data_IF_216165084111
#
_entry.id   IF_216165084111
#
_cell.length_a   1.000
_cell.length_b   1.000
_cell.length_c   1.000
_cell.angle_alpha   90.00
_cell.angle_beta   90.00
_cell.angle_gamma   90.00
#
_symmetry.space_group_name_H-M   'P 1'
#
loop_
_entity.id
_entity.type
_entity.pdbx_description
1 polymer ?
#
# COMPACT_ATOMS: atom_id res chain seq x y z
N UNK A 1 -12.91 14.01 53.21
CA UNK A 1 -12.82 12.53 52.27
C UNK A 1 -12.54 13.24 50.85
N UNK A 2 -10.95 12.75 50.69
CA UNK A 2 -10.36 13.19 49.26
C UNK A 2 -10.43 13.33 47.98
N UNK A 3 -11.29 14.03 47.32
CA UNK A 3 -11.47 13.43 45.88
C UNK A 3 -10.24 13.67 45.35
N UNK A 4 -10.33 12.07 44.18
CA UNK A 4 -9.55 12.21 43.20
C UNK A 4 -9.58 12.60 42.04
N UNK A 5 -8.80 13.62 41.81
CA UNK A 5 -8.09 14.00 40.70
C UNK A 5 -8.04 12.62 39.98
N UNK A 6 -9.18 13.09 38.70
CA UNK A 6 -8.89 11.84 37.68
C UNK A 6 -7.89 12.46 36.72
N UNK A 7 -6.84 12.85 36.43
CA UNK A 7 -6.14 12.80 35.34
C UNK A 7 -6.43 12.39 33.87
N UNK A 8 -6.67 13.36 33.18
CA UNK A 8 -6.73 13.10 31.68
C UNK A 8 -5.58 12.74 30.90
N UNK A 9 -5.39 11.68 30.61
CA UNK A 9 -4.04 11.31 30.46
C UNK A 9 -4.39 11.59 28.91
N UNK A 10 -3.71 12.15 28.14
CA UNK A 10 -4.33 12.30 26.86
C UNK A 10 -3.39 11.27 26.10
N UNK A 11 -3.28 10.84 25.44
CA UNK A 11 -2.75 9.64 24.60
C UNK A 11 -2.50 10.23 23.09
N UNK A 12 -1.10 10.97 23.24
CA UNK A 12 -1.22 11.80 21.75
C UNK A 12 -0.42 10.33 21.01
N UNK A 13 -1.30 9.51 19.92
CA UNK A 13 -1.10 8.84 19.15
C UNK A 13 -0.63 9.39 18.07
N UNK A 14 1.02 9.29 18.37
CA UNK A 14 1.80 9.36 17.02
C UNK A 14 1.73 8.43 15.92
N UNK A 15 0.78 8.81 14.53
CA UNK A 15 0.89 8.28 13.80
C UNK A 15 1.89 8.14 12.86
N UNK A 16 2.66 7.69 13.42
CA UNK A 16 3.86 6.71 12.39
C UNK A 16 3.58 6.27 11.15
N UNK A 17 3.66 7.17 9.59
CA UNK A 17 3.46 6.36 8.47
C UNK A 17 3.45 4.70 8.78
N UNK A 18 2.41 4.30 8.69
CA UNK A 18 2.56 2.77 8.50
C UNK A 18 2.94 2.11 7.40
N UNK A 19 3.85 1.27 7.29
CA UNK A 19 4.55 0.96 6.08
C UNK A 19 4.19 -0.79 6.02
N UNK A 20 3.43 -0.63 5.44
CA UNK A 20 3.17 -2.12 4.78
C UNK A 20 3.75 -3.13 3.83
N UNK A 21 4.11 -4.04 4.01
CA UNK A 21 5.03 -4.83 2.90
C UNK A 21 4.52 -6.13 2.82
N UNK A 22 3.50 -6.49 1.73
CA UNK A 22 2.72 -7.61 1.08
C UNK A 22 3.58 -8.24 -0.27
N UNK A 23 3.63 -9.70 0.39
CA UNK A 23 3.55 -10.02 -0.66
C UNK A 23 2.90 -11.07 -1.75
N UNK A 24 2.94 -11.10 -2.66
CA UNK A 24 1.89 -11.38 -3.98
C UNK A 24 2.61 -12.40 -5.12
N UNK A 25 2.00 -13.54 -5.74
CA UNK A 25 1.69 -13.18 -6.78
C UNK A 25 1.45 -13.38 -7.36
N UNK A 26 1.64 -12.78 -9.05
CA UNK A 26 0.45 -12.99 -10.07
C UNK A 26 1.19 -13.12 -11.26
N UNK A 27 0.48 -14.07 -12.09
CA UNK A 27 0.70 -14.92 -13.01
C UNK A 27 2.04 -15.84 -12.95
N UNK A 28 2.56 -16.56 -12.43
CA UNK A 28 3.53 -17.84 -11.28
C UNK A 28 5.12 -16.32 -11.16
N UNK A 29 4.99 -15.18 -11.11
CA UNK A 29 5.92 -14.14 -10.51
C UNK A 29 5.88 -13.19 -9.36
N UNK A 30 6.78 -13.19 -8.70
CA UNK A 30 6.64 -12.65 -7.19
C UNK A 30 6.96 -11.46 -6.79
N UNK A 31 6.32 -10.36 -6.71
CA UNK A 31 5.57 -9.01 -6.10
C UNK A 31 6.04 -8.94 -4.52
N UNK A 32 6.63 -8.01 -4.24
CA UNK A 32 6.89 -6.99 -3.03
C UNK A 32 6.07 -5.80 -3.35
N UNK A 33 5.10 -5.95 -2.50
CA UNK A 33 4.15 -4.43 -2.30
C UNK A 33 4.43 -3.91 -1.29
N UNK A 34 5.22 -2.71 -1.18
CA UNK A 34 5.17 -1.70 0.45
C UNK A 34 4.52 -0.58 -0.22
N UNK A 35 3.78 -0.58 0.67
CA UNK A 35 2.80 0.86 0.56
C UNK A 35 3.00 1.87 2.24
N UNK A 36 3.27 2.88 1.88
CA UNK A 36 3.72 3.68 3.48
C UNK A 36 3.01 5.00 2.96
N UNK A 37 1.40 5.50 3.80
CA UNK A 37 0.61 6.51 3.24
C UNK A 37 0.04 5.81 2.37
N UNK A 38 -0.19 7.09 0.97
CA UNK A 38 -0.62 6.72 -0.41
C UNK A 38 0.05 6.34 -1.26
N UNK A 39 1.59 6.10 -0.77
CA UNK A 39 2.45 5.65 -1.65
C UNK A 39 2.64 4.27 -2.02
N UNK A 40 2.90 4.05 -3.14
CA UNK A 40 3.47 2.05 -3.01
C UNK A 40 4.32 2.17 -4.08
N UNK A 41 5.26 1.11 -3.77
CA UNK A 41 6.31 0.85 -4.54
C UNK A 41 6.66 -0.65 -4.75
N UNK A 42 6.06 -1.40 -5.84
CA UNK A 42 6.63 -2.81 -6.42
C UNK A 42 8.02 -3.25 -6.65
N UNK A 43 8.13 -4.11 -6.58
CA UNK A 43 9.23 -4.79 -6.54
C UNK A 43 9.59 -6.13 -7.23
N UNK A 44 9.52 -6.22 -8.07
CA UNK A 44 9.58 -8.33 -8.45
C UNK A 44 10.88 -8.49 -7.59
N UNK A 45 10.78 -9.60 -7.19
CA UNK A 45 11.75 -10.60 -7.05
C UNK A 45 13.02 -11.35 -7.76
N UNK A 46 12.81 -11.11 -8.83
CA UNK A 46 13.21 -11.98 -9.89
C UNK A 46 14.61 -11.24 -10.00
N UNK A 47 15.95 -11.62 -10.54
CA UNK A 47 17.40 -10.47 -10.82
C UNK A 47 17.35 -10.18 -12.01
N UNK A 48 16.35 -10.95 -13.15
CA UNK A 48 16.11 -10.12 -14.30
C UNK A 48 14.74 -9.61 -14.28
N UNK A 49 14.71 -8.14 -14.55
CA UNK A 49 13.84 -7.49 -14.70
C UNK A 49 13.81 -6.56 -15.92
N UNK A 50 13.13 -6.93 -17.27
CA UNK A 50 12.63 -6.55 -18.39
C UNK A 50 11.28 -5.49 -18.07
N UNK A 51 11.43 -4.16 -17.93
CA UNK A 51 10.45 -3.40 -17.91
C UNK A 51 9.66 -2.86 -18.96
N UNK A 52 8.82 -4.22 -19.38
CA UNK A 52 7.87 -4.01 -20.25
C UNK A 52 6.85 -3.77 -19.55
N UNK A 53 5.48 -3.12 -20.71
CA UNK A 53 4.23 -3.26 -20.81
C UNK A 53 3.56 -3.69 -19.85
N UNK A 54 3.52 -5.35 -19.69
CA UNK A 54 3.61 -6.23 -19.28
C UNK A 54 3.67 -6.75 -17.59
N UNK A 55 4.89 -6.27 -17.74
CA UNK A 55 5.20 -6.37 -16.46
C UNK A 55 4.97 -5.37 -15.34
N UNK A 56 4.58 -3.58 -15.96
CA UNK A 56 4.17 -2.59 -15.29
C UNK A 56 2.82 -3.09 -14.88
N UNK A 57 1.48 -3.98 -15.64
CA UNK A 57 0.47 -4.07 -15.68
C UNK A 57 0.56 -5.23 -14.88
N UNK A 58 0.92 -6.29 -14.61
CA UNK A 58 1.21 -7.22 -13.61
C UNK A 58 1.67 -6.58 -12.61
N UNK A 59 2.49 -5.65 -12.29
CA UNK A 59 2.60 -5.20 -10.87
C UNK A 59 1.65 -4.08 -10.78
N UNK A 60 0.82 -3.82 -11.60
CA UNK A 60 -0.51 -2.92 -11.16
C UNK A 60 -1.62 -4.33 -10.54
N UNK A 61 -1.53 -5.26 -11.06
CA UNK A 61 -2.67 -6.17 -10.41
C UNK A 61 -1.89 -6.56 -9.34
N UNK A 62 -0.53 -7.09 -9.08
CA UNK A 62 0.16 -6.88 -8.11
C UNK A 62 -0.82 -6.38 -6.78
N UNK A 63 -0.31 -5.08 -7.18
CA UNK A 63 -1.06 -3.74 -6.13
C UNK A 63 -2.26 -3.71 -6.01
N UNK A 64 -3.43 -4.22 -6.91
CA UNK A 64 -4.71 -4.26 -6.66
C UNK A 64 -5.01 -5.49 -5.96
N UNK A 65 -4.41 -6.89 -6.13
CA UNK A 65 -4.43 -7.92 -5.65
C UNK A 65 -4.40 -7.88 -3.75
N UNK A 66 -2.98 -6.57 -3.55
CA UNK A 66 -2.34 -6.01 -1.89
C UNK A 66 -3.70 -5.37 -1.11
N UNK A 67 -3.52 -4.27 -1.99
CA UNK A 67 -4.04 -3.38 -1.21
C UNK A 67 -6.13 -2.86 -1.57
N UNK A 68 -6.31 -3.87 -3.02
CA UNK A 68 -7.68 -3.23 -3.19
C UNK A 68 -7.74 -1.92 -3.96
N UNK A 69 -6.70 -1.20 -4.35
CA UNK A 69 -6.66 -0.10 -5.04
C UNK A 69 -5.80 -0.02 -5.93
N UNK A 70 -6.23 1.09 -6.98
CA UNK A 70 -5.47 1.42 -8.24
C UNK A 70 -4.20 1.81 -7.99
N UNK A 71 -3.33 2.45 -8.88
CA UNK A 71 -1.93 2.80 -8.69
C UNK A 71 -2.29 3.75 -10.06
N UNK A 72 -1.94 5.23 -9.28
CA UNK A 72 -2.18 6.60 -10.38
C UNK A 72 -0.61 6.89 -10.27
N UNK A 73 0.02 8.36 -11.18
CA UNK A 73 0.92 8.80 -10.90
C UNK A 73 2.32 8.10 -10.89
N UNK A 74 2.52 7.16 -11.60
CA UNK A 74 3.06 5.83 -12.08
C UNK A 74 4.50 6.34 -12.30
N UNK A 75 5.81 6.40 -11.62
CA UNK A 75 7.27 6.80 -12.00
C UNK A 75 7.55 5.28 -12.27
N UNK A 76 8.38 5.15 -13.07
CA UNK A 76 9.58 3.86 -13.48
C UNK A 76 10.60 4.61 -12.86
N UNK A 77 10.95 3.33 -11.49
CA UNK A 77 12.39 3.71 -11.23
C UNK A 77 13.19 2.78 -11.61
N UNK A 78 14.19 2.21 -12.40
CA UNK A 78 14.46 1.03 -12.92
C UNK A 78 13.54 -0.22 -13.29
N UNK A 79 14.04 -1.53 -12.02
CA UNK A 79 13.29 -2.72 -12.35
C UNK A 79 11.91 -2.40 -11.31
N UNK A 80 11.44 -1.25 -10.67
CA UNK A 80 10.49 -1.19 -9.67
C UNK A 80 9.55 -0.22 -10.44
N UNK A 81 7.92 -0.42 -9.89
CA UNK A 81 6.69 0.62 -10.27
C UNK A 81 7.01 1.19 -8.80
N UNK A 82 6.79 2.68 -8.69
CA UNK A 82 6.87 3.84 -7.90
C UNK A 82 5.58 4.31 -7.89
N UNK A 83 4.61 4.79 -7.34
CA UNK A 83 3.12 5.57 -7.89
C UNK A 83 2.61 5.97 -6.70
N UNK A 84 1.26 6.59 -6.37
CA UNK A 84 0.24 6.57 -5.48
C UNK A 84 -0.93 5.67 -5.62
N UNK A 85 -1.36 5.11 -4.73
CA UNK A 85 -2.77 4.60 -4.36
C UNK A 85 -3.70 5.03 -4.55
N UNK A 86 -4.85 5.01 -5.54
CA UNK A 86 -6.15 5.77 -5.96
C UNK A 86 -6.80 4.34 -5.28
N UNK A 87 -7.37 4.32 -3.89
CA UNK A 87 -8.45 3.36 -3.65
C UNK A 87 -9.36 4.11 -4.02
N UNK A 88 -10.74 3.05 -4.42
CA UNK A 88 -11.89 3.22 -4.65
C UNK A 88 -12.03 4.29 -3.23
N UNK A 89 -12.78 5.40 -3.21
CA UNK A 89 -13.58 5.29 -2.23
C UNK A 89 -14.92 4.23 -1.72
N UNK A 90 -14.40 3.62 -0.57
CA UNK A 90 -15.00 2.06 0.21
C UNK A 90 -16.61 2.73 -0.41
N UNK A 91 -17.71 2.06 -1.03
CA UNK A 91 -18.80 2.55 -1.07
C UNK A 91 -19.68 2.41 0.60
N UNK A 92 -19.67 3.52 0.82
CA UNK A 92 -20.48 4.13 2.06
C UNK A 92 -20.96 2.56 2.73
N UNK A 93 -20.68 2.08 3.97
CA UNK A 93 -21.15 0.75 4.37
C UNK A 93 -23.13 1.39 4.10
N UNK A 94 -23.58 0.44 3.81
CA UNK A 94 -25.65 0.50 3.02
C UNK A 94 -25.78 0.45 4.57
N UNK A 95 -26.51 2.11 5.03
CA UNK A 95 -27.24 1.68 6.45
C UNK A 95 -28.44 0.86 6.71
N UNK A 96 -28.52 -0.51 7.12
CA UNK A 96 -29.86 -0.64 7.46
C UNK A 96 -31.10 0.17 7.99
#
# INVERSE_FOLDING_TARGET
MAGLLFGALMMTLAAGEDRHDTKVEVDGARYRVTTTGQIVTVARKSFIVQFNIEERDRMRKAVRVATGCNVVDEIPNGAKLRGKLDCPAKPAPATP
#
